data_IF_117072469223
#
_entry.id   IF_117072469223
#
_cell.length_a   1.000
_cell.length_b   1.000
_cell.length_c   1.000
_cell.angle_alpha   90.00
_cell.angle_beta   90.00
_cell.angle_gamma   90.00
#
_symmetry.space_group_name_H-M   'P 1'
#
loop_
_entity.id
_entity.type
_entity.pdbx_description
1 polymer ?
#
# COMPACT_ATOMS: atom_id res chain seq x y z
N UNK A 1 9.83 24.93 -3.61
CA UNK A 1 8.54 24.10 -4.64
C UNK A 1 8.97 24.04 -6.16
N UNK A 2 8.55 22.74 -6.91
CA UNK A 2 9.74 22.49 -8.00
C UNK A 2 8.44 22.82 -9.17
N UNK A 3 7.14 22.77 -9.03
CA UNK A 3 6.27 23.29 -9.84
C UNK A 3 4.58 23.07 -9.20
N UNK A 4 3.95 22.90 -10.32
CA UNK A 4 2.18 22.81 -10.13
C UNK A 4 1.83 21.69 -10.94
N UNK A 5 1.18 20.91 -10.14
CA UNK A 5 0.60 19.61 -10.48
C UNK A 5 -0.95 19.82 -10.01
N UNK A 6 -2.13 19.15 -11.02
CA UNK A 6 -3.38 19.32 -10.38
C UNK A 6 -3.81 20.30 -10.04
N UNK A 7 -3.42 21.91 -9.91
CA UNK A 7 -3.55 22.87 -9.37
C UNK A 7 -2.87 22.83 -8.13
N UNK A 8 -2.74 21.82 -7.17
CA UNK A 8 -1.28 22.21 -6.48
C UNK A 8 -0.20 22.40 -6.34
N UNK A 9 0.50 22.28 -5.34
CA UNK A 9 2.17 22.90 -5.68
C UNK A 9 2.69 21.49 -5.20
N UNK A 10 3.97 21.14 -5.89
CA UNK A 10 4.56 20.08 -5.25
C UNK A 10 5.76 20.66 -4.66
N UNK A 11 6.03 20.01 -3.65
CA UNK A 11 7.60 20.97 -3.15
C UNK A 11 7.98 19.49 -2.98
N UNK A 12 9.39 19.71 -3.02
CA UNK A 12 10.06 18.78 -2.28
C UNK A 12 11.03 19.10 -1.04
N UNK A 13 11.02 17.95 -0.38
CA UNK A 13 11.15 18.56 1.56
C UNK A 13 12.43 17.30 2.10
N UNK A 14 12.99 17.53 3.05
CA UNK A 14 14.13 16.29 4.05
C UNK A 14 12.89 16.18 5.19
N UNK A 15 12.59 14.85 5.53
CA UNK A 15 11.97 14.89 6.41
C UNK A 15 13.03 14.10 7.47
N UNK A 16 12.34 13.37 8.59
CA UNK A 16 13.01 12.35 9.43
C UNK A 16 12.96 10.69 8.52
N UNK A 17 12.47 10.58 7.78
CA UNK A 17 12.48 9.47 6.57
C UNK A 17 13.31 9.59 5.76
N UNK A 18 14.09 10.49 5.17
CA UNK A 18 14.54 10.87 4.32
C UNK A 18 13.79 12.03 3.35
N UNK A 19 14.31 12.38 1.83
CA UNK A 19 13.45 13.43 1.01
C UNK A 19 12.56 13.16 0.83
N UNK A 20 11.41 13.55 0.79
CA UNK A 20 9.93 13.36 -0.19
C UNK A 20 9.45 14.55 -0.95
N UNK A 21 8.66 14.24 -2.00
CA UNK A 21 7.55 14.88 -2.42
C UNK A 21 6.18 15.35 -1.50
N UNK A 22 5.85 16.48 -1.50
CA UNK A 22 4.61 16.66 -1.40
C UNK A 22 3.67 17.30 -2.15
N UNK A 23 2.54 16.59 -2.17
CA UNK A 23 1.87 16.83 -3.65
C UNK A 23 0.11 17.08 -2.54
N UNK A 24 -0.86 17.34 -2.52
CA UNK A 24 -2.27 17.49 -2.05
C UNK A 24 -2.22 17.41 -0.86
N UNK A 25 -1.29 17.57 0.27
CA UNK A 25 -1.19 17.04 1.42
C UNK A 25 -1.13 15.30 1.76
N UNK A 26 -0.49 15.10 0.51
CA UNK A 26 0.08 13.54 0.42
C UNK A 26 1.24 13.13 0.50
N UNK A 27 2.47 12.76 1.01
CA UNK A 27 3.49 12.68 0.61
C UNK A 27 4.10 11.02 0.12
N UNK A 28 4.82 11.54 -0.91
CA UNK A 28 5.56 10.82 -1.42
C UNK A 28 7.37 10.58 -1.19
N UNK A 29 7.66 9.47 -0.51
CA UNK A 29 9.80 9.20 -0.40
C UNK A 29 10.04 9.23 -1.99
N UNK A 30 11.15 10.02 -1.48
CA UNK A 30 11.78 9.83 -2.86
C UNK A 30 12.82 8.18 -2.75
N UNK A 31 12.75 8.06 -4.04
CA UNK A 31 13.91 7.30 -3.67
C UNK A 31 15.43 7.04 -3.61
N UNK A 32 16.27 6.50 -3.23
CA UNK A 32 18.01 6.85 -2.61
C UNK A 32 18.21 6.97 -3.72
N UNK A 33 17.95 6.70 -4.96
CA UNK A 33 18.66 6.89 -6.10
C UNK A 33 18.30 8.20 -6.77
N UNK A 34 17.56 9.03 -6.52
CA UNK A 34 16.85 10.11 -6.90
C UNK A 34 17.96 11.58 -6.24
N UNK A 35 18.65 12.42 -6.40
CA UNK A 35 18.17 13.44 -5.72
C UNK A 35 17.71 14.71 -5.81
N UNK A 36 17.60 14.62 -4.36
CA UNK A 36 16.21 15.99 -4.12
C UNK A 36 16.41 17.42 -4.66
N UNK A 37 17.81 17.46 -5.10
CA UNK A 37 17.90 19.03 -5.50
C UNK A 37 18.00 18.78 -7.19
N UNK A 38 17.74 17.74 -7.74
CA UNK A 38 18.37 17.55 -9.19
C UNK A 38 16.66 16.86 -9.90
N UNK A 39 15.71 16.26 -9.10
CA UNK A 39 14.14 15.88 -9.16
C UNK A 39 13.39 17.02 -10.27
N UNK A 40 13.29 16.58 -11.08
CA UNK A 40 12.28 17.43 -12.06
C UNK A 40 11.00 17.39 -11.79
N UNK A 41 9.96 18.54 -12.40
CA UNK A 41 8.76 17.93 -12.12
C UNK A 41 8.09 16.93 -12.36
N UNK A 42 8.40 16.48 -14.05
CA UNK A 42 8.18 15.03 -14.48
C UNK A 42 8.49 13.73 -13.87
N UNK A 43 9.38 14.30 -13.08
CA UNK A 43 9.92 13.25 -12.17
C UNK A 43 8.84 12.84 -11.17
N UNK A 44 8.67 14.22 -10.01
CA UNK A 44 8.21 14.13 -9.19
C UNK A 44 6.57 13.92 -9.28
N UNK A 45 6.03 13.79 -10.54
CA UNK A 45 4.54 13.60 -10.96
C UNK A 45 4.41 12.05 -11.12
N UNK A 46 5.19 11.25 -12.31
CA UNK A 46 5.76 10.35 -12.32
C UNK A 46 5.80 9.43 -10.98
N UNK A 47 6.02 9.84 -9.55
CA UNK A 47 6.54 9.26 -8.68
C UNK A 47 4.61 9.01 -8.01
N UNK A 48 4.45 10.47 -8.02
CA UNK A 48 2.93 10.55 -7.15
C UNK A 48 1.65 9.58 -7.92
N UNK A 49 1.62 9.14 -8.98
CA UNK A 49 1.20 8.83 -10.02
C UNK A 49 1.22 7.14 -9.59
N UNK A 50 2.52 6.80 -9.75
CA UNK A 50 3.18 5.24 -9.36
C UNK A 50 2.59 4.78 -8.47
N UNK A 51 2.64 6.16 -6.93
CA UNK A 51 2.64 5.58 -5.34
C UNK A 51 0.94 5.82 -5.55
N UNK A 52 0.02 6.30 -5.97
CA UNK A 52 -1.29 6.35 -6.32
C UNK A 52 -1.45 4.90 -6.47
N UNK A 53 -0.98 4.57 -7.99
CA UNK A 53 -1.75 3.29 -8.31
C UNK A 53 -0.91 2.50 -7.32
N UNK A 54 -0.06 2.23 -6.91
CA UNK A 54 0.11 0.97 -5.48
C UNK A 54 -0.64 1.18 -4.49
N UNK A 55 -1.23 2.26 -4.20
CA UNK A 55 -2.35 2.37 -2.81
C UNK A 55 -3.28 1.93 -3.65
N UNK A 56 -4.26 2.15 -4.69
CA UNK A 56 -5.54 1.43 -5.04
C UNK A 56 -4.98 0.08 -5.17
N UNK A 57 -3.76 -0.64 -5.83
CA UNK A 57 -3.43 -1.58 -6.04
C UNK A 57 -3.59 -2.55 -4.78
N UNK A 58 -2.75 -1.99 -3.43
CA UNK A 58 -3.09 -2.15 -2.53
C UNK A 58 -3.94 -2.91 -1.68
N UNK A 59 -5.40 -2.36 -2.31
CA UNK A 59 -6.46 -3.10 -1.85
C UNK A 59 -7.27 -3.61 -2.61
N UNK A 60 -7.34 -5.52 -2.96
CA UNK A 60 -7.41 -5.94 -4.13
C UNK A 60 -9.52 -6.21 -3.81
N UNK A 61 -9.74 -6.52 -2.53
CA UNK A 61 -11.34 -6.40 -2.50
C UNK A 61 -11.61 -6.26 -1.19
N UNK A 62 -12.90 -5.53 -0.94
CA UNK A 62 -13.16 -5.45 0.11
C UNK A 62 -14.77 -6.07 -0.10
N UNK A 63 -15.15 -6.55 1.45
CA UNK A 63 -16.60 -7.70 1.35
C UNK A 63 -17.68 -7.12 1.72
N UNK A 64 -18.94 -6.55 0.99
CA UNK A 64 -19.47 -6.13 2.52
C UNK A 64 -20.40 -6.46 3.16
N UNK A 65 -20.23 -7.84 3.07
CA UNK A 65 -20.26 -8.77 4.55
C UNK A 65 -20.02 -8.39 5.65
N UNK A 66 -18.80 -8.42 5.75
CA UNK A 66 -17.77 -8.04 6.64
C UNK A 66 -16.18 -6.94 6.50
N UNK A 67 -17.31 -5.79 6.61
CA UNK A 67 -16.09 -4.65 6.01
C UNK A 67 -14.78 -4.67 7.36
N UNK A 68 -14.80 -5.54 8.36
CA UNK A 68 -13.01 -6.22 8.67
C UNK A 68 -12.58 -7.00 8.08
N UNK A 69 -13.13 -7.74 6.96
CA UNK A 69 -12.45 -8.77 6.15
C UNK A 69 -12.28 -8.03 4.57
N UNK A 70 -10.79 -7.74 4.32
CA UNK A 70 -10.06 -7.33 3.11
C UNK A 70 -9.01 -8.05 3.12
N UNK A 71 -9.27 -8.18 1.36
CA UNK A 71 -7.87 -8.57 0.49
C UNK A 71 -6.78 -7.00 0.41
N UNK A 72 -5.58 -7.53 0.66
CA UNK A 72 -4.85 -6.58 0.60
C UNK A 72 -3.76 -6.68 -0.27
N UNK A 73 -2.99 -6.04 -1.49
CA UNK A 73 -1.66 -6.84 -1.86
C UNK A 73 -0.37 -6.38 -1.14
N UNK A 74 0.66 -7.15 -1.10
CA UNK A 74 1.77 -7.20 0.14
C UNK A 74 3.00 -7.07 -0.63
N UNK A 75 4.15 -6.67 0.13
CA UNK A 75 5.49 -7.18 -0.42
C UNK A 75 5.58 -8.28 -1.05
N UNK A 76 5.05 -9.50 -0.06
CA UNK A 76 5.29 -10.77 -0.60
C UNK A 76 4.00 -11.60 -1.46
N UNK A 77 3.22 -10.59 -2.07
CA UNK A 77 1.89 -11.26 -2.34
C UNK A 77 0.74 -10.90 -1.42
N UNK A 78 -0.63 -11.13 -1.81
CA UNK A 78 -1.78 -10.55 -1.29
C UNK A 78 -2.07 -11.20 -0.14
N UNK A 79 -2.40 -10.80 0.50
CA UNK A 79 -2.98 -11.90 1.75
C UNK A 79 -4.23 -10.93 2.14
N UNK A 80 -5.12 -11.49 3.54
CA UNK A 80 -6.26 -11.12 4.34
C UNK A 80 -6.25 -10.32 5.63
N UNK A 81 -6.28 -9.32 5.66
CA UNK A 81 -6.79 -8.88 6.97
C UNK A 81 -7.85 -8.94 7.47
N UNK A 82 -8.41 -9.40 8.14
CA UNK A 82 -9.42 -9.86 9.42
C UNK A 82 -9.28 -9.71 10.64
N UNK A 83 -10.04 -8.62 11.20
CA UNK A 83 -10.14 -8.16 12.39
C UNK A 83 -9.03 -7.75 13.30
N UNK A 84 -7.80 -7.19 12.30
CA UNK A 84 -5.89 -6.67 12.78
C UNK A 84 -5.37 -7.82 12.94
N UNK A 85 -5.91 -8.92 12.16
CA UNK A 85 -5.05 -10.07 12.27
C UNK A 85 -4.79 -10.04 10.40
N UNK A 86 -3.61 -10.54 10.54
CA UNK A 86 -2.99 -10.67 8.91
C UNK A 86 -2.62 -11.88 8.28
N UNK A 87 -3.53 -12.43 7.59
CA UNK A 87 -3.63 -14.12 6.91
C UNK A 87 -2.82 -14.11 5.80
N UNK A 88 -2.25 -15.18 5.40
CA UNK A 88 -1.51 -15.21 4.36
C UNK A 88 -2.00 -16.25 3.61
N UNK A 89 -2.69 -15.66 2.42
CA UNK A 89 -2.94 -16.62 1.29
C UNK A 89 -1.73 -17.70 0.60
N UNK A 90 -2.28 -18.91 0.10
CA UNK A 90 -1.72 -19.73 -0.96
C UNK A 90 -1.00 -19.21 -1.83
N UNK A 91 -0.07 -19.27 -2.19
CA UNK A 91 0.81 -18.61 -3.12
C UNK A 91 0.12 -19.39 -4.34
N UNK A 92 -0.11 -20.33 -4.52
CA UNK A 92 -1.36 -21.08 -5.85
C UNK A 92 -2.45 -20.35 -6.07
N UNK A 93 -2.89 -19.34 -5.42
CA UNK A 93 -4.31 -18.53 -5.04
C UNK A 93 -3.62 -17.49 -5.37
N UNK A 94 -2.67 -16.84 -5.39
CA UNK A 94 -2.48 -15.17 -5.48
C UNK A 94 -2.93 -14.83 -6.65
N UNK A 95 -3.06 -15.43 -8.12
CA UNK A 95 -3.63 -14.53 -8.82
C UNK A 95 -5.29 -14.99 -9.15
N UNK A 96 -5.52 -15.76 -8.44
CA UNK A 96 -7.18 -15.23 -8.07
C UNK A 96 -7.51 -14.34 -6.53
N UNK A 97 -6.15 -14.16 -6.36
CA UNK A 97 -6.80 -13.50 -4.93
C UNK A 97 -8.12 -12.28 -5.37
N UNK A 98 -8.14 -11.83 -6.04
CA UNK A 98 -9.08 -11.28 -6.37
C UNK A 98 -10.74 -11.14 -6.63
N UNK A 99 -10.69 -12.32 -6.71
CA UNK A 99 -11.79 -12.85 -7.24
C UNK A 99 -12.02 -14.21 -6.12
N UNK A 100 -11.50 -14.10 -4.95
CA UNK A 100 -11.85 -15.32 -3.94
C UNK A 100 -13.18 -14.51 -3.29
N UNK A 101 -13.81 -15.32 -2.86
CA UNK A 101 -15.48 -15.31 -2.16
C UNK A 101 -15.30 -14.98 -0.85
N UNK A 102 -15.97 -14.60 0.22
CA UNK A 102 -15.62 -14.83 1.12
C UNK A 102 -15.77 -15.74 2.19
N UNK A 103 -16.64 -16.86 1.64
CA UNK A 103 -16.09 -17.96 2.20
C UNK A 103 -15.16 -18.54 2.56
N UNK A 104 -14.47 -18.50 0.97
CA UNK A 104 -12.80 -19.11 0.69
C UNK A 104 -11.98 -18.37 1.37
N UNK A 105 -12.20 -17.23 1.87
CA UNK A 105 -11.36 -16.36 2.97
C UNK A 105 -11.49 -16.60 4.31
N UNK A 106 -12.92 -17.18 4.37
CA UNK A 106 -12.68 -17.43 5.86
C UNK A 106 -12.18 -19.05 6.09
N UNK A 107 -12.24 -19.67 4.92
CA UNK A 107 -11.71 -21.40 4.97
C UNK A 107 -10.27 -20.83 5.24
N UNK A 108 -9.46 -19.93 4.25
CA UNK A 108 -8.18 -19.73 4.78
C UNK A 108 -7.86 -18.97 6.18
N UNK A 109 -8.99 -18.43 6.86
CA UNK A 109 -8.23 -17.95 7.93
C UNK A 109 -8.91 -19.04 8.85
N UNK A 110 -9.74 -20.00 8.64
CA UNK A 110 -9.76 -21.17 9.83
C UNK A 110 -8.37 -22.30 9.33
N UNK A 111 -8.06 -21.93 8.66
CA UNK A 111 -6.67 -22.99 8.17
C UNK A 111 -5.55 -22.91 8.53
N UNK A 112 -5.40 -21.57 8.36
CA UNK A 112 -3.95 -20.65 8.67
C UNK A 112 -3.71 -20.73 10.02
N UNK A 113 -2.60 -20.58 9.91
CA UNK A 113 -2.15 -20.49 11.57
C UNK A 113 -2.21 -19.42 12.29
N UNK A 114 -2.86 -19.13 13.52
CA UNK A 114 -3.08 -18.01 14.08
C UNK A 114 -2.20 -16.90 13.72
N UNK A 115 -1.99 -16.05 13.52
CA UNK A 115 -0.71 -14.73 13.18
C UNK A 115 -0.44 -14.54 14.38
N UNK A 116 0.68 -14.69 14.83
CA UNK A 116 1.46 -14.15 15.56
C UNK A 116 1.45 -12.59 16.08
N UNK A 117 0.78 -12.13 17.20
CA UNK A 117 0.02 -10.66 16.99
C UNK A 117 1.61 -10.20 17.11
N UNK A 118 2.14 -8.41 16.51
CA UNK A 118 3.15 -7.88 16.47
C UNK A 118 3.35 -7.51 18.04
N UNK A 119 4.33 -8.22 18.85
CA UNK A 119 4.68 -7.64 20.23
C UNK A 119 4.85 -5.89 20.19
N UNK A 120 3.88 -5.12 21.03
CA UNK A 120 4.14 -3.88 20.74
C UNK A 120 6.00 -4.05 21.68
N UNK A 121 6.23 -3.29 20.76
CA UNK A 121 7.54 -2.78 21.15
C UNK A 121 7.34 -1.04 22.45
N UNK A 122 7.41 -0.96 23.41
CA UNK A 122 6.89 -0.56 24.52
C UNK A 122 8.16 0.70 24.57
#
# INVERSE_FOLDING_TARGET
TVGQFEGTNVVIGAGRFGPYIMHNKKYVSLPKEEDPLTVSLDTAIRLIETKRLQDAQRHLKQFDEDPKLEIMNGRYGPYIAYEGKNYRIPKTMHDKASELTYEECQDIIKNAPEPKTKRKRK
#
